data_IF_780062243933
#
_entry.id   IF_780062243933
#
_cell.length_a   1.000
_cell.length_b   1.000
_cell.length_c   1.000
_cell.angle_alpha   90.00
_cell.angle_beta   90.00
_cell.angle_gamma   90.00
#
_symmetry.space_group_name_H-M   'P 1'
#
loop_
_entity.id
_entity.type
_entity.pdbx_description
1 polymer ?
#
# COMPACT_ATOMS: atom_id res chain seq x y z
N UNK A 1 2.40 -11.34 5.31
CA UNK A 1 1.59 -10.46 5.08
C UNK A 1 0.39 -11.75 4.95
N UNK A 2 0.57 -12.82 4.76
CA UNK A 2 -0.54 -13.65 4.16
C UNK A 2 -1.79 -13.92 5.37
N UNK A 3 -1.72 -13.87 6.13
CA UNK A 3 -2.56 -14.33 7.30
C UNK A 3 -3.15 -12.62 7.16
N UNK A 4 -2.90 -11.70 6.84
CA UNK A 4 -3.89 -10.70 7.00
C UNK A 4 -4.84 -11.05 5.58
N UNK A 5 -4.32 -11.11 4.66
CA UNK A 5 -5.24 -11.37 3.13
C UNK A 5 -6.31 -12.43 3.46
N UNK A 6 -5.68 -13.34 4.43
CA UNK A 6 -6.79 -15.02 4.74
C UNK A 6 -7.66 -14.32 5.68
N UNK A 7 -7.25 -13.22 6.68
CA UNK A 7 -8.28 -12.88 7.65
C UNK A 7 -9.34 -11.65 6.59
N UNK A 8 -9.02 -10.77 5.67
CA UNK A 8 -9.54 -10.30 5.13
C UNK A 8 -10.56 -11.26 4.22
N UNK A 9 -10.23 -11.95 3.55
CA UNK A 9 -11.05 -12.91 2.50
C UNK A 9 -12.13 -13.95 3.37
N UNK A 10 -11.92 -13.99 4.66
CA UNK A 10 -12.74 -14.73 5.55
C UNK A 10 -13.93 -13.87 5.91
N UNK A 11 -13.56 -12.11 6.33
CA UNK A 11 -14.44 -11.26 6.60
C UNK A 11 -15.12 -10.47 5.64
N UNK A 12 -14.75 -9.81 4.32
CA UNK A 12 -15.19 -9.14 3.42
C UNK A 12 -15.49 -10.15 2.38
N UNK A 13 -15.41 -11.41 2.65
CA UNK A 13 -15.67 -12.11 0.98
C UNK A 13 -14.73 -12.37 0.23
N UNK A 14 -15.54 -12.52 -1.41
CA UNK A 14 -14.46 -11.95 -2.47
C UNK A 14 -14.39 -10.90 -3.00
N UNK A 15 -12.71 -10.68 -2.39
CA UNK A 15 -12.40 -9.07 -2.82
C UNK A 15 -11.18 -8.96 -4.04
N UNK A 16 -11.24 -8.86 -4.80
CA UNK A 16 -10.24 -8.25 -5.68
C UNK A 16 -9.07 -7.16 -5.39
N UNK A 17 -8.29 -7.75 -5.67
CA UNK A 17 -6.93 -7.17 -4.97
C UNK A 17 -5.73 -6.53 -6.52
N UNK A 18 -5.33 -5.70 -6.13
CA UNK A 18 -4.59 -4.87 -7.00
C UNK A 18 -3.61 -4.09 -6.54
N UNK A 19 -2.33 -3.68 -6.97
CA UNK A 19 -1.25 -2.80 -7.21
C UNK A 19 -1.11 -2.00 -7.97
N UNK A 20 -2.21 -1.89 -9.29
CA UNK A 20 -2.19 -0.94 -10.19
C UNK A 20 -3.18 -0.03 -9.64
N UNK A 21 -2.68 1.16 -9.82
CA UNK A 21 -3.44 2.37 -9.44
C UNK A 21 -4.88 2.78 -10.45
N UNK A 22 -4.19 2.35 -12.03
CA UNK A 22 -5.05 2.46 -13.12
C UNK A 22 -6.13 1.64 -12.93
N UNK A 23 -5.96 0.58 -12.87
CA UNK A 23 -7.42 -0.75 -12.49
C UNK A 23 -7.83 -0.44 -11.30
N UNK A 24 -7.80 -0.28 -10.10
CA UNK A 24 -8.45 0.30 -8.98
C UNK A 24 -8.92 1.36 -9.10
N UNK A 25 -8.79 2.83 -9.75
CA UNK A 25 -9.37 3.63 -10.21
C UNK A 25 -10.73 3.13 -11.01
N UNK A 26 -10.60 2.11 -12.36
CA UNK A 26 -11.29 1.84 -12.91
C UNK A 26 -12.74 1.23 -12.38
N UNK A 27 -11.78 0.85 -10.99
CA UNK A 27 -13.21 0.03 -10.49
C UNK A 27 -12.80 -1.21 -10.81
N UNK A 28 -12.20 -1.74 -11.44
CA UNK A 28 -12.07 -3.07 -11.29
C UNK A 28 -11.26 -4.27 -10.27
N UNK A 29 -11.16 -3.51 -9.38
CA UNK A 29 -10.30 -4.30 -8.23
C UNK A 29 -10.93 -3.18 -6.88
N UNK A 30 -11.98 -4.07 -5.80
CA UNK A 30 -12.15 -3.81 -4.67
C UNK A 30 -11.26 -3.16 -3.63
N UNK A 31 -9.68 -3.70 -3.89
CA UNK A 31 -8.58 -3.76 -2.88
C UNK A 31 -7.39 -3.21 -3.30
N UNK A 32 -7.09 -1.95 -3.19
CA UNK A 32 -5.63 -1.47 -3.40
C UNK A 32 -4.34 -1.46 -2.43
N UNK A 33 -3.64 -2.15 -3.10
CA UNK A 33 -1.93 -2.61 -1.98
C UNK A 33 -1.10 -1.24 -2.49
N UNK A 34 -0.45 -1.27 -1.93
CA UNK A 34 0.43 -0.04 -1.94
C UNK A 34 1.79 -0.13 -0.90
N UNK A 35 2.88 0.03 -1.47
CA UNK A 35 4.05 0.20 -0.06
C UNK A 35 4.34 1.42 0.69
N UNK A 36 4.75 1.16 1.99
CA UNK A 36 4.83 2.13 3.01
C UNK A 36 6.20 2.42 2.90
N UNK A 37 6.88 3.78 2.75
CA UNK A 37 8.44 3.91 2.49
C UNK A 37 8.50 4.58 3.82
N UNK A 38 8.77 3.91 5.60
CA UNK A 38 9.27 4.89 6.81
C UNK A 38 10.32 4.96 7.60
N UNK A 39 11.34 5.66 6.75
CA UNK A 39 12.73 5.99 7.44
C UNK A 39 13.31 7.13 7.43
N UNK A 40 14.67 7.19 8.61
CA UNK A 40 14.86 8.24 8.74
C UNK A 40 13.77 9.12 9.77
N UNK A 41 14.07 10.06 9.32
CA UNK A 41 13.28 11.30 9.93
C UNK A 41 11.83 11.24 9.84
N UNK A 42 11.49 10.33 8.88
CA UNK A 42 9.78 10.16 8.79
C UNK A 42 9.21 8.72 9.57
N UNK A 43 10.31 8.06 10.68
CA UNK A 43 9.71 7.28 11.55
C UNK A 43 9.42 7.67 12.88
N UNK A 44 7.81 7.27 12.77
CA UNK A 44 7.71 7.52 14.56
C UNK A 44 8.22 6.63 15.31
N UNK A 45 7.55 6.87 16.60
CA UNK A 45 8.40 6.02 18.10
C UNK A 45 7.80 4.84 18.20
N UNK A 46 7.12 4.06 17.30
CA UNK A 46 6.34 3.05 17.30
C UNK A 46 6.68 2.38 15.57
N UNK A 47 6.05 0.84 15.80
CA UNK A 47 5.18 0.78 14.51
C UNK A 47 4.19 0.94 14.08
N UNK A 48 3.66 1.57 15.33
CA UNK A 48 1.61 2.08 15.31
C UNK A 48 1.86 3.35 14.29
N UNK A 49 2.81 3.88 14.72
CA UNK A 49 2.88 5.29 14.51
C UNK A 49 3.90 5.51 12.97
N UNK A 50 4.43 4.53 12.61
CA UNK A 50 4.87 4.32 11.37
C UNK A 50 3.79 3.92 10.15
N UNK A 51 3.09 3.41 10.70
CA UNK A 51 1.75 2.99 9.78
C UNK A 51 0.62 3.78 9.69
N UNK A 52 0.66 4.91 10.72
CA UNK A 52 -0.67 5.75 10.99
C UNK A 52 0.39 6.69 9.84
N UNK A 53 1.24 7.19 10.24
CA UNK A 53 1.87 8.12 9.10
C UNK A 53 2.16 7.52 7.29
N UNK A 54 2.18 6.29 7.53
CA UNK A 54 2.60 6.05 5.96
C UNK A 54 0.86 6.11 5.58
N UNK A 55 -0.18 5.95 6.21
CA UNK A 55 -1.57 6.17 5.73
C UNK A 55 -1.72 7.87 5.58
N UNK A 56 -1.51 8.51 6.14
CA UNK A 56 -1.60 9.99 6.32
C UNK A 56 -0.85 10.47 4.81
N UNK A 57 0.26 10.34 4.59
CA UNK A 57 1.09 10.21 3.76
C UNK A 57 0.17 9.75 1.92
N UNK A 58 -0.55 8.82 1.91
CA UNK A 58 -0.86 8.08 1.96
C UNK A 58 -2.39 8.99 1.14
N UNK A 59 -3.03 9.45 2.19
CA UNK A 59 -4.05 10.54 2.16
C UNK A 59 -3.83 11.54 1.40
N UNK A 60 -3.03 12.12 1.91
CA UNK A 60 -2.06 13.36 1.80
C UNK A 60 -2.10 13.86 0.15
N UNK A 61 -1.71 12.40 -0.78
CA UNK A 61 -1.80 12.54 -1.98
C UNK A 61 -2.65 12.10 -2.78
N UNK A 62 -3.86 11.80 -2.11
CA UNK A 62 -5.08 10.97 -3.27
C UNK A 62 -5.54 11.76 -3.30
N UNK A 63 -6.24 11.94 -5.01
CA UNK A 63 -6.47 10.69 -5.39
C UNK A 63 -4.95 10.42 -6.27
N UNK A 64 -3.92 11.48 -6.32
CA UNK A 64 -3.03 11.57 -7.59
C UNK A 64 -1.61 11.28 -7.08
N UNK A 65 -1.64 10.03 -6.92
CA UNK A 65 -0.56 9.19 -6.30
C UNK A 65 0.30 8.81 -7.39
N UNK A 66 1.60 9.09 -6.99
CA UNK A 66 2.74 8.95 -8.00
C UNK A 66 3.85 8.50 -6.74
N UNK A 67 4.91 6.83 -7.41
CA UNK A 67 5.87 6.24 -7.01
C UNK A 67 6.65 7.04 -6.33
N UNK A 68 7.10 7.27 -4.97
CA UNK A 68 8.70 7.94 -4.56
C UNK A 68 9.57 7.03 -4.91
N UNK A 69 9.84 6.18 -4.77
CA UNK A 69 10.91 5.37 -5.50
C UNK A 69 10.65 4.51 -6.83
N UNK A 70 11.88 4.87 -7.59
CA UNK A 70 11.53 4.49 -9.05
C UNK A 70 11.74 2.96 -9.06
N UNK A 71 10.60 2.14 -9.80
CA UNK A 71 10.81 0.78 -10.14
C UNK A 71 11.85 0.13 -10.29
N UNK A 72 12.87 -1.39 -9.69
CA UNK A 72 13.40 -2.05 -10.09
C UNK A 72 12.93 -3.31 -10.50
N UNK A 73 13.36 -3.84 -11.24
CA UNK A 73 12.55 -5.36 -11.83
C UNK A 73 12.71 -6.21 -9.98
N UNK A 74 11.10 -6.51 -9.70
CA UNK A 74 11.27 -7.12 -8.15
C UNK A 74 9.98 -8.37 -8.29
N UNK A 75 10.07 -9.12 -7.35
CA UNK A 75 8.80 -10.21 -7.29
C UNK A 75 7.98 -9.32 -6.01
N UNK A 76 6.58 -8.86 -6.56
CA UNK A 76 6.14 -8.50 -5.91
C UNK A 76 5.56 -9.17 -4.58
N UNK A 77 5.74 -9.12 -3.24
CA UNK A 77 5.37 -9.79 -2.06
C UNK A 77 4.32 -9.85 -1.86
N UNK A 78 3.55 -8.23 -2.07
CA UNK A 78 2.16 -8.71 -1.84
C UNK A 78 1.43 -9.09 -2.71
N UNK A 79 1.55 -9.06 -4.08
CA UNK A 79 1.09 -10.06 -4.67
C UNK A 79 0.75 -11.48 -4.34
N UNK A 80 2.13 -11.78 -3.51
CA UNK A 80 2.79 -13.78 -3.85
C UNK A 80 1.73 -13.56 -2.53
N UNK A 81 1.91 -12.71 -1.86
CA UNK A 81 1.12 -12.68 -0.34
C UNK A 81 -0.78 -13.25 -0.53
N UNK A 82 -1.33 -12.19 -1.65
CA UNK A 82 -2.42 -11.82 -1.83
C UNK A 82 -2.81 -13.39 -2.72
N UNK A 83 -2.06 -13.83 -3.35
CA UNK A 83 -2.25 -15.41 -4.37
C UNK A 83 -2.27 -16.75 -3.39
N UNK A 84 -0.99 -16.87 -2.41
CA UNK A 84 -1.14 -17.67 -1.33
C UNK A 84 -2.06 -17.47 -0.30
N UNK A 85 -2.82 -16.23 0.02
CA UNK A 85 -4.39 -16.62 0.41
C UNK A 85 -5.32 -16.93 0.20
N UNK A 86 -5.53 -17.02 -1.38
CA UNK A 86 -6.61 -17.37 -2.07
C UNK A 86 -7.39 -15.97 -2.33
N UNK A 87 -6.86 -14.63 -2.47
CA UNK A 87 -7.49 -13.43 -2.87
C UNK A 87 -6.89 -13.62 -4.18
N UNK A 88 -8.24 -12.73 -5.13
CA UNK A 88 -8.14 -12.07 -6.49
C UNK A 88 -7.41 -11.49 -6.80
N UNK A 89 -6.14 -11.24 -7.51
CA UNK A 89 -5.26 -10.91 -8.57
C UNK A 89 -4.36 -11.19 -9.58
N UNK A 90 -4.65 -10.28 -10.55
CA UNK A 90 -4.00 -10.47 -11.90
C UNK A 90 -2.22 -11.18 -11.66
N UNK A 91 -1.97 -12.48 -12.19
CA UNK A 91 -0.74 -13.12 -12.22
C UNK A 91 0.53 -12.13 -12.32
N UNK A 92 0.12 -11.56 -13.35
CA UNK A 92 0.59 -10.75 -14.40
C UNK A 92 1.66 -9.31 -13.24
N UNK A 93 0.67 -9.24 -12.10
CA UNK A 93 1.13 -8.40 -11.31
C UNK A 93 2.47 -8.62 -10.36
N UNK A 94 2.52 -10.03 -10.41
CA UNK A 94 3.95 -10.41 -9.52
C UNK A 94 4.97 -9.93 -9.87
N UNK A 95 5.05 -9.09 -11.17
CA UNK A 95 6.59 -8.59 -11.67
C UNK A 95 6.19 -7.07 -11.72
N UNK A 96 4.92 -6.88 -11.28
CA UNK A 96 4.77 -5.27 -11.26
C UNK A 96 5.14 -4.47 -9.96
N UNK A 97 6.19 -3.60 -9.81
CA UNK A 97 5.88 -2.46 -8.46
C UNK A 97 5.13 -2.18 -8.18
N UNK A 98 4.11 -2.37 -7.15
CA UNK A 98 3.87 -1.43 -6.01
C UNK A 98 3.77 -0.39 -5.83
N UNK A 99 3.17 1.03 -6.00
CA UNK A 99 3.27 2.46 -5.56
C UNK A 99 3.74 2.36 -4.47
N UNK A 100 5.20 2.67 -4.43
CA UNK A 100 5.35 3.61 -3.35
C UNK A 100 5.42 4.73 -2.84
N UNK A 101 4.89 4.75 -1.91
CA UNK A 101 4.50 6.41 -0.92
C UNK A 101 5.62 6.19 0.66
N UNK A 102 6.70 7.26 0.67
CA UNK A 102 6.84 7.35 1.36
C UNK A 102 6.47 8.46 2.31
N UNK A 103 7.29 8.40 3.95
CA UNK A 103 7.01 9.43 4.50
C UNK A 103 7.35 10.85 4.58
N UNK A 104 7.10 12.01 3.80
CA UNK A 104 7.80 13.53 4.12
C UNK A 104 7.99 14.03 5.80
N UNK A 105 9.06 15.00 5.85
CA UNK A 105 8.95 15.95 6.37
C UNK A 105 7.44 16.67 7.11
N UNK A 106 6.96 17.08 5.91
CA UNK A 106 5.73 17.59 5.68
C UNK A 106 4.73 16.74 6.75
N UNK A 107 4.34 15.46 6.27
CA UNK A 107 3.82 14.58 6.51
C UNK A 107 3.64 14.17 8.40
N UNK A 108 5.28 14.79 8.81
CA UNK A 108 5.47 14.84 10.39
C UNK A 108 5.22 15.57 11.11
N UNK A 109 4.80 17.25 10.31
CA UNK A 109 4.33 17.85 11.18
C UNK A 109 3.56 19.05 10.78
N UNK A 110 2.03 19.30 11.49
CA UNK A 110 2.47 20.56 11.99
C UNK A 110 1.31 20.72 13.53
N UNK A 111 2.08 20.25 14.74
CA UNK A 111 1.25 20.39 15.72
C UNK A 111 1.03 21.98 16.13
N UNK A 112 1.20 22.75 15.50
CA UNK A 112 0.48 23.99 15.76
C UNK A 112 -0.81 24.32 14.93
N UNK A 113 -1.57 23.32 14.73
CA UNK A 113 -3.34 23.21 14.05
C UNK A 113 -4.09 22.46 15.16
N UNK A 114 -3.40 22.30 16.09
CA UNK A 114 -5.03 21.96 17.17
C UNK A 114 -4.92 23.18 17.91
#
# INVERSE_FOLDING_TARGET
>A
MPWSFARLRKTAGPVIVTINLARFRAGEASLFVWEAFVSGLGKGTSHHDDALLAVQAFVARWPSLTSDILPEPALNHAVSAALASGLRVEVAEIAMPAVVVGVTPMTVADPART
#
